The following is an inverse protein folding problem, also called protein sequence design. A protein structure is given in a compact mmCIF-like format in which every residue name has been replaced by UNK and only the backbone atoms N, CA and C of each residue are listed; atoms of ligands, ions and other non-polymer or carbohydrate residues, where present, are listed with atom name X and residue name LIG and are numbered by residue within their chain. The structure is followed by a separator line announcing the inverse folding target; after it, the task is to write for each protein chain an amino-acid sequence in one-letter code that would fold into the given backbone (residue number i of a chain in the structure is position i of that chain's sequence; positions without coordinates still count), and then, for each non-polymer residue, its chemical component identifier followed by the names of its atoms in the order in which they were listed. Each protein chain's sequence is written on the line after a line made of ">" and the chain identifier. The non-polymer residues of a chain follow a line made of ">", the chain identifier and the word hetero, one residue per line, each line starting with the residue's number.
data_IF_391181393914
#
_entry.id   IF_391181393914
#
_cell.length_a   1.000
_cell.length_b   1.000
_cell.length_c   1.000
_cell.angle_alpha   90.00
_cell.angle_beta   90.00
_cell.angle_gamma   90.00
#
_symmetry.space_group_name_H-M   'P 1'
#
loop_
_entity.id
_entity.type
_entity.pdbx_description
1 polymer ?
#
# COMPACT_ATOMS: atom_id res chain seq x y z
N UNK A 1 16.86 -2.07 -24.66
CA UNK A 1 17.35 -3.05 -24.30
C UNK A 1 16.46 -4.03 -23.36
N UNK A 2 16.17 -5.41 -23.79
CA UNK A 2 15.21 -5.79 -22.36
C UNK A 2 16.48 -6.30 -21.37
N UNK A 3 15.21 -7.10 -20.44
CA UNK A 3 16.78 -7.55 -19.45
C UNK A 3 17.41 -9.26 -19.85
N UNK A 4 16.49 -9.63 -20.94
CA UNK A 4 17.08 -10.88 -21.70
C UNK A 4 18.48 -10.50 -22.55
N UNK A 5 18.42 -9.56 -22.98
CA UNK A 5 19.85 -8.73 -23.76
C UNK A 5 20.51 -8.04 -22.84
N UNK A 6 19.86 -7.43 -22.11
CA UNK A 6 20.40 -6.81 -20.95
C UNK A 6 22.06 -7.94 -19.74
N UNK A 7 21.32 -9.09 -19.72
CA UNK A 7 21.47 -10.32 -18.82
C UNK A 7 22.76 -10.66 -19.69
N UNK A 8 22.57 -11.01 -21.26
CA UNK A 8 23.47 -11.50 -22.29
C UNK A 8 24.68 -10.40 -22.19
N UNK A 9 24.94 -8.92 -22.65
CA UNK A 9 25.58 -8.04 -22.78
C UNK A 9 26.78 -7.95 -21.04
N UNK A 10 25.95 -8.15 -19.69
CA UNK A 10 26.62 -8.19 -18.74
C UNK A 10 27.06 -9.19 -18.56
N UNK A 11 27.00 -10.30 -18.85
CA UNK A 11 27.50 -11.85 -18.82
C UNK A 11 29.28 -11.53 -20.30
N UNK A 12 28.80 -10.69 -21.07
CA UNK A 12 29.75 -10.27 -22.21
C UNK A 12 30.28 -9.39 -21.84
N UNK A 13 30.24 -8.36 -20.70
CA UNK A 13 31.08 -7.46 -20.22
C UNK A 13 32.21 -8.30 -19.00
N UNK A 14 31.64 -8.92 -18.59
CA UNK A 14 32.30 -9.72 -16.92
C UNK A 14 33.03 -11.17 -17.62
N UNK A 15 32.68 -11.02 -18.86
CA UNK A 15 33.73 -12.29 -19.66
C UNK A 15 35.19 -11.26 -20.32
N UNK A 16 35.08 -10.26 -20.21
CA UNK A 16 36.65 -9.49 -20.24
C UNK A 16 36.95 -9.08 -19.50
N UNK A 17 36.09 -9.00 -17.88
CA UNK A 17 36.94 -8.79 -16.85
C UNK A 17 38.31 -9.62 -16.48
N UNK A 18 38.91 -8.93 -16.02
CA UNK A 18 40.05 -10.20 -14.77
C UNK A 18 39.68 -11.11 -14.10
N UNK A 19 39.70 -12.77 -14.02
CA UNK A 19 39.12 -13.27 -13.20
C UNK A 19 39.14 -13.30 -11.81
N UNK A 20 39.92 -12.67 -11.57
CA UNK A 20 40.56 -11.90 -9.87
C UNK A 20 39.90 -11.08 -9.49
N UNK A 21 38.84 -9.83 -10.80
CA UNK A 21 38.50 -8.73 -10.20
C UNK A 21 37.02 -8.65 -10.55
N UNK A 22 36.60 -10.16 -11.20
CA UNK A 22 35.21 -10.10 -11.42
C UNK A 22 34.40 -10.04 -9.69
N UNK A 23 34.94 -11.41 -8.94
CA UNK A 23 34.02 -11.18 -7.69
C UNK A 23 34.13 -9.58 -7.04
N UNK A 24 35.23 -8.52 -7.14
CA UNK A 24 34.97 -6.97 -6.77
C UNK A 24 33.41 -6.08 -7.31
N UNK A 25 33.52 -6.94 -8.50
CA UNK A 25 32.64 -6.25 -9.45
C UNK A 25 31.09 -6.65 -9.17
N UNK A 26 31.04 -7.89 -9.26
CA UNK A 26 29.59 -8.33 -8.74
C UNK A 26 29.55 -7.74 -7.19
N UNK A 27 30.68 -7.84 -6.25
CA UNK A 27 30.09 -7.11 -5.29
C UNK A 27 29.85 -5.73 -5.00
N UNK A 28 30.51 -4.94 -5.96
CA UNK A 28 30.10 -3.66 -6.32
C UNK A 28 28.79 -3.23 -7.07
N UNK A 29 28.23 -4.18 -8.22
CA UNK A 29 26.87 -4.07 -8.62
C UNK A 29 25.90 -4.49 -7.71
N UNK A 30 26.27 -5.32 -6.64
CA UNK A 30 25.15 -5.86 -5.61
C UNK A 30 25.24 -4.38 -4.62
N UNK A 31 25.91 -3.50 -4.20
CA UNK A 31 25.84 -2.85 -3.08
C UNK A 31 26.10 -1.30 -3.27
N UNK A 32 26.02 -1.36 -4.86
CA UNK A 32 26.58 0.43 -5.08
C UNK A 32 25.09 1.29 -5.20
N UNK A 33 25.08 2.63 -4.17
CA UNK A 33 24.07 3.61 -4.02
C UNK A 33 24.26 4.19 -5.71
N UNK A 34 25.53 4.37 -6.35
CA UNK A 34 25.17 4.70 -7.31
C UNK A 34 24.61 4.38 -8.84
N UNK A 35 24.28 2.80 -8.28
CA UNK A 35 23.68 2.33 -9.60
C UNK A 35 21.63 2.24 -8.93
N UNK A 36 21.40 2.98 -7.54
CA UNK A 36 20.27 3.47 -7.41
C UNK A 36 19.84 4.50 -8.41
N UNK A 37 21.04 5.29 -8.38
CA UNK A 37 20.83 6.57 -9.15
C UNK A 37 19.85 6.25 -10.50
N UNK A 38 20.20 5.01 -11.10
CA UNK A 38 20.00 4.21 -12.49
C UNK A 38 18.21 4.31 -12.35
N UNK A 39 17.96 4.23 -10.84
CA UNK A 39 16.05 3.86 -10.71
C UNK A 39 15.12 4.93 -10.30
N UNK A 40 16.18 6.26 -10.50
CA UNK A 40 15.20 7.14 -9.99
C UNK A 40 14.74 7.56 -10.77
N UNK A 41 12.90 7.43 -10.49
CA UNK A 41 11.80 7.64 -11.23
C UNK A 41 10.83 8.76 -10.73
N UNK A 42 11.03 9.60 -11.65
CA UNK A 42 9.97 10.69 -11.61
C UNK A 42 8.62 10.85 -10.72
N UNK A 43 7.88 9.27 -11.11
CA UNK A 43 6.67 8.83 -10.26
C UNK A 43 6.48 8.38 -8.82
N UNK A 44 8.04 8.19 -8.50
CA UNK A 44 7.74 8.06 -6.93
C UNK A 44 8.20 9.42 -6.15
N UNK A 45 9.25 10.73 -7.32
CA UNK A 45 8.98 12.17 -7.08
C UNK A 45 7.75 12.48 -6.72
N UNK A 46 6.82 11.96 -7.75
CA UNK A 46 5.43 12.89 -7.59
C UNK A 46 4.44 12.37 -6.84
N UNK A 47 4.83 10.72 -5.94
CA UNK A 47 3.97 10.42 -4.72
C UNK A 47 4.56 11.18 -3.96
N UNK A 48 6.14 11.46 -3.34
CA UNK A 48 6.61 12.36 -2.43
C UNK A 48 6.12 13.58 -2.39
N UNK A 49 6.16 14.43 -3.57
CA UNK A 49 5.46 15.34 -3.09
C UNK A 49 4.16 15.25 -3.19
N UNK A 50 2.86 14.69 -3.27
CA UNK A 50 1.64 14.62 -2.90
C UNK A 50 1.66 14.21 -1.49
N UNK A 51 2.49 13.36 -0.86
CA UNK A 51 2.57 12.65 0.78
C UNK A 51 3.24 14.41 1.41
N UNK A 52 4.25 14.60 0.68
CA UNK A 52 4.90 15.93 1.96
C UNK A 52 3.25 17.27 1.62
N UNK A 53 2.51 17.55 0.50
CA UNK A 53 1.42 18.38 0.91
C UNK A 53 0.32 17.83 1.66
N UNK A 54 0.27 16.54 1.75
CA UNK A 54 -1.17 16.06 2.62
C UNK A 54 -0.15 16.08 4.02
N UNK A 55 0.84 16.21 4.56
CA UNK A 55 1.42 15.75 6.12
C UNK A 55 0.95 17.38 6.29
N UNK A 56 0.93 18.98 5.38
CA UNK A 56 0.67 20.36 5.83
C UNK A 56 -0.75 20.14 6.14
N UNK A 57 -1.66 19.27 5.99
CA UNK A 57 -3.39 19.01 6.50
C UNK A 57 -3.13 17.70 7.91
N UNK A 58 -2.53 17.25 8.06
CA UNK A 58 -2.47 16.27 8.90
C UNK A 58 -1.70 16.17 10.65
N UNK A 59 -2.23 15.69 10.94
CA UNK A 59 -1.13 15.66 12.44
C UNK A 59 -0.09 14.46 12.12
N UNK A 60 0.91 14.76 13.06
CA UNK A 60 1.97 13.66 12.64
C UNK A 60 1.44 12.28 12.65
N UNK A 61 0.80 11.53 13.61
CA UNK A 61 0.11 10.35 13.43
C UNK A 61 -0.71 10.35 11.87
N UNK A 62 -0.96 11.11 11.36
CA UNK A 62 -1.62 11.18 10.13
C UNK A 62 -3.12 10.47 10.47
N UNK A 63 -3.72 10.32 11.97
CA UNK A 63 -5.30 10.55 12.13
C UNK A 63 -5.72 11.01 12.44
N UNK A 64 -6.55 11.34 11.73
CA UNK A 64 -7.93 12.68 11.94
C UNK A 64 -8.67 12.34 12.68
N UNK A 65 -9.28 12.99 14.22
CA UNK A 65 -9.82 13.70 14.93
C UNK A 65 -11.22 12.19 15.02
N UNK A 66 -11.39 12.32 13.79
CA UNK A 66 -13.09 11.71 13.44
C UNK A 66 -12.80 10.28 13.21
N UNK A 67 -11.49 9.63 12.74
CA UNK A 67 -11.31 8.28 13.21
C UNK A 67 -11.04 7.77 14.75
N UNK A 68 -12.79 7.69 15.80
CA UNK A 68 -12.37 7.60 16.68
C UNK A 68 -12.57 6.18 16.95
N UNK A 69 -12.89 5.08 16.27
CA UNK A 69 -13.05 3.96 16.34
C UNK A 69 -11.68 3.11 15.98
N UNK A 70 -10.76 3.77 15.46
CA UNK A 70 -9.17 3.28 15.02
C UNK A 70 -8.57 3.66 16.23
N UNK A 71 -8.41 4.73 16.69
CA UNK A 71 -8.01 5.79 17.77
C UNK A 71 -8.86 4.55 19.42
N UNK A 72 -9.88 4.24 19.67
CA UNK A 72 -10.26 3.20 20.74
C UNK A 72 -9.63 1.93 20.25
N UNK A 73 -9.51 1.54 19.39
CA UNK A 73 -8.98 -0.08 19.38
C UNK A 73 -7.52 0.24 18.99
N UNK A 74 -6.98 0.98 18.87
CA UNK A 74 -5.24 0.94 19.31
C UNK A 74 -5.26 1.51 20.82
N UNK A 75 -5.56 2.33 21.25
CA UNK A 75 -5.67 2.38 22.64
C UNK A 75 -5.93 0.76 23.44
N UNK A 76 -6.75 -0.23 23.16
CA UNK A 76 -7.40 -1.43 23.47
C UNK A 76 -6.10 -2.64 23.21
N UNK A 77 -5.02 -2.16 22.61
CA UNK A 77 -4.12 -3.29 22.18
C UNK A 77 -3.74 -3.06 23.52
N UNK A 78 -3.02 -4.90 23.53
CA UNK A 78 -2.12 -5.27 24.52
C UNK A 78 -0.92 -4.82 24.72
N UNK A 79 -0.14 -4.18 23.62
CA UNK A 79 1.09 -3.87 23.59
C UNK A 79 0.78 -2.08 23.10
N UNK A 80 1.16 -1.23 24.01
CA UNK A 80 1.16 0.52 22.67
C UNK A 80 1.37 0.25 21.76
N UNK A 81 0.32 0.75 20.64
CA UNK A 81 0.50 0.77 19.44
C UNK A 81 0.68 1.86 19.06
N UNK A 82 1.47 2.47 18.11
CA UNK A 82 1.86 4.47 17.01
C UNK A 82 1.42 3.81 15.75
N UNK A 83 0.42 4.77 15.59
CA UNK A 83 0.23 4.99 13.84
C UNK A 83 1.37 5.30 12.96
N UNK A 84 1.90 4.95 12.23
CA UNK A 84 2.40 5.88 11.34
C UNK A 84 2.35 5.41 9.60
N UNK A 85 1.92 6.50 8.96
CA UNK A 85 1.56 6.04 7.46
C UNK A 85 2.16 6.27 6.63
N UNK A 86 2.72 4.81 6.29
CA UNK A 86 3.49 4.08 5.18
C UNK A 86 3.53 5.13 4.30
N UNK A 87 2.50 5.79 3.36
CA UNK A 87 2.19 6.65 2.48
C UNK A 87 3.42 7.92 2.37
N UNK A 88 3.15 8.37 3.71
CA UNK A 88 3.25 9.78 4.13
C UNK A 88 4.99 9.79 4.57
N UNK A 89 5.81 8.61 5.37
CA UNK A 89 6.81 8.40 5.89
C UNK A 89 7.11 7.33 5.47
N UNK A 90 8.62 6.92 4.83
CA UNK A 90 9.38 6.42 4.82
C UNK A 90 10.66 6.00 6.07
N UNK A 91 11.19 4.99 6.15
CA UNK A 91 11.62 4.26 7.27
C UNK A 91 12.87 5.28 8.11
N UNK A 92 13.15 6.41 6.88
CA UNK A 92 14.78 7.10 6.89
C UNK A 92 13.79 8.48 7.55
N UNK A 93 12.73 9.00 7.31
CA UNK A 93 12.00 9.40 7.82
C UNK A 93 11.38 9.46 9.17
N UNK A 94 10.93 8.12 9.27
CA UNK A 94 10.95 7.82 10.88
C UNK A 94 11.68 8.03 11.73
N UNK A 95 13.24 6.93 11.23
CA UNK A 95 14.05 7.45 12.17
C UNK A 95 14.46 8.38 12.44
N UNK A 96 14.49 9.85 11.11
CA UNK A 96 15.14 11.03 11.83
C UNK A 96 13.95 11.56 12.95
N UNK A 97 12.85 11.43 12.44
CA UNK A 97 11.87 12.23 13.28
C UNK A 97 12.16 11.09 15.25
N UNK A 98 12.40 10.20 14.87
CA UNK A 98 13.10 9.26 16.39
C UNK A 98 14.42 10.32 16.88
N UNK A 99 15.43 10.43 16.01
CA UNK A 99 16.79 10.92 16.46
C UNK A 99 16.15 12.35 17.43
N UNK A 100 15.53 13.52 16.43
CA UNK A 100 15.28 14.78 17.01
C UNK A 100 14.02 14.38 18.26
N UNK A 101 13.84 13.11 18.42
CA UNK A 101 12.81 13.33 19.78
C UNK A 101 11.65 13.55 19.53
N UNK A 102 10.70 13.90 18.25
CA UNK A 102 9.03 14.02 17.60
C UNK A 102 8.38 12.45 17.94
N UNK A 103 9.41 11.31 17.97
CA UNK A 103 8.69 10.10 17.71
C UNK A 103 9.40 9.15 18.73
N UNK A 104 9.37 7.94 19.05
CA UNK A 104 9.66 7.07 19.32
C UNK A 104 9.58 5.65 19.14
N UNK A 105 10.43 4.89 19.03
CA UNK A 105 10.26 3.22 18.97
C UNK A 105 10.30 2.41 19.95
N UNK A 106 9.86 3.03 21.07
CA UNK A 106 10.20 2.56 22.77
C UNK A 106 9.58 3.58 23.55
N UNK A 107 8.66 2.53 24.24
CA UNK A 107 8.23 2.87 25.76
C UNK A 107 8.44 3.11 26.94
N UNK A 108 8.26 3.44 28.34
CA UNK A 108 9.02 2.79 29.04
C UNK A 108 7.79 2.33 29.93
N UNK A 109 8.49 0.95 30.66
CA UNK A 109 7.57 0.10 31.19
C UNK A 109 6.85 0.40 32.30
N UNK A 110 7.67 1.73 33.11
CA UNK A 110 7.84 2.36 34.04
C UNK A 110 7.85 3.87 33.99
N UNK A 111 7.34 4.70 33.94
CA UNK A 111 7.15 6.30 33.44
C UNK A 111 8.54 6.99 34.45
N UNK A 112 9.29 7.31 33.59
CA UNK A 112 10.45 7.59 33.94
C UNK A 112 11.54 6.78 34.52
N UNK A 113 11.71 5.91 34.11
CA UNK A 113 12.76 4.67 33.68
C UNK A 113 13.41 4.30 32.73
N UNK A 114 14.66 4.16 33.15
CA UNK A 114 15.60 3.32 31.71
C UNK A 114 15.44 2.05 30.99
N UNK A 115 14.01 1.35 31.82
CA UNK A 115 13.68 0.15 31.30
C UNK A 115 12.65 0.68 30.24
N UNK A 116 13.01 -0.05 29.06
CA UNK A 116 12.19 0.31 27.51
C UNK A 116 11.36 -0.95 27.10
N UNK A 117 10.32 -1.14 26.41
CA UNK A 117 10.27 -2.29 25.57
C UNK A 117 9.64 -1.76 23.89
N UNK A 118 9.56 -2.31 23.02
CA UNK A 118 9.04 -1.96 21.85
C UNK A 118 8.21 -1.63 21.12
N UNK A 119 7.08 -0.23 20.32
CA UNK A 119 6.31 0.13 20.14
C UNK A 119 5.50 -0.74 19.13
N UNK A 120 4.47 -1.15 19.07
CA UNK A 120 4.05 -1.50 17.71
C UNK A 120 3.32 -0.73 16.80
N UNK A 121 4.07 -0.45 15.56
CA UNK A 121 3.53 -0.06 14.20
C UNK A 121 2.97 -0.08 13.67
N UNK A 122 1.66 0.49 13.19
CA UNK A 122 0.70 0.05 11.92
C UNK A 122 0.33 1.26 10.78
N UNK A 123 0.76 1.14 9.82
CA UNK A 123 0.15 1.58 8.92
C UNK A 123 -1.36 1.28 8.15
N UNK A 124 -2.29 2.35 8.08
CA UNK A 124 -3.67 1.96 6.67
C UNK A 124 -3.16 2.04 5.54
N UNK A 125 -1.69 2.44 5.17
CA UNK A 125 -1.50 3.22 3.71
C UNK A 125 -0.95 2.45 3.16
N UNK A 126 -0.60 1.83 2.07
CA UNK A 126 0.59 1.59 1.18
C UNK A 126 2.23 2.76 1.18
N UNK A 127 3.27 2.17 1.70
CA UNK A 127 4.18 2.73 1.11
C UNK A 127 4.29 3.13 -0.59
N UNK A 128 5.25 4.25 -0.65
CA UNK A 128 5.69 4.17 -2.18
C UNK A 128 5.82 2.85 -2.86
N UNK A 129 6.82 2.04 -2.10
CA UNK A 129 7.50 0.74 -2.47
C UNK A 129 6.80 -0.24 -2.95
N UNK A 130 5.61 -0.05 -1.60
CA UNK A 130 4.06 -1.32 -2.01
C UNK A 130 3.29 -0.76 -3.21
N UNK A 131 3.33 0.33 -3.25
CA UNK A 131 2.39 1.02 -4.56
C UNK A 131 3.01 0.54 -5.56
N UNK A 132 4.42 0.66 -5.67
CA UNK A 132 5.04 0.75 -6.93
C UNK A 132 4.92 -1.18 -7.40
N UNK A 133 5.50 -1.81 -6.31
CA UNK A 133 4.98 -3.42 -6.27
C UNK A 133 3.56 -3.97 -7.17
N UNK A 134 2.38 -3.60 -6.23
CA UNK A 134 1.61 -3.35 -6.64
C UNK A 134 1.01 -3.43 -8.19
N UNK A 135 1.38 -2.06 -8.48
CA UNK A 135 1.04 -1.97 -10.08
C UNK A 135 2.17 -2.39 -11.14
N UNK A 136 3.18 -2.27 -10.78
CA UNK A 136 4.78 -2.51 -11.84
C UNK A 136 5.06 -4.25 -11.53
N UNK A 137 4.47 -5.09 -10.51
CA UNK A 137 4.58 -6.50 -10.69
C UNK A 137 3.40 -7.45 -9.87
N UNK A 138 2.65 -6.82 -9.31
CA UNK A 138 1.50 -7.55 -9.03
C UNK A 138 0.58 -7.70 -10.40
N UNK A 139 0.15 -6.41 -10.35
CA UNK A 139 -1.72 -6.14 -11.58
C UNK A 139 -0.93 -6.06 -13.04
N UNK A 140 -1.39 -6.88 -13.78
CA UNK A 140 -0.94 -6.31 -15.13
C UNK A 140 -1.79 -5.00 -15.68
N UNK A 141 -1.28 -4.95 -17.03
CA UNK A 141 -2.10 -3.85 -17.87
C UNK A 141 -3.33 -3.77 -17.69
N UNK A 142 -3.62 -2.36 -17.13
CA UNK A 142 -5.08 -1.77 -17.02
C UNK A 142 -5.39 -1.10 -17.82
N UNK A 143 -4.83 -1.18 -18.89
CA UNK A 143 -5.40 -0.68 -20.53
C UNK A 143 -6.83 -0.46 -20.04
N UNK A 144 -7.95 0.27 -20.48
CA UNK A 144 -9.40 0.11 -20.46
C UNK A 144 -9.99 -0.04 -19.43
N UNK A 145 -9.29 -0.67 -18.39
CA UNK A 145 -9.59 -1.38 -17.18
C UNK A 145 -10.41 -0.06 -16.37
N UNK A 146 -11.24 -0.76 -15.08
CA UNK A 146 -11.56 0.29 -13.73
C UNK A 146 -11.18 -0.67 -12.53
N UNK A 147 -10.40 0.42 -12.25
CA UNK A 147 -9.86 -0.05 -10.64
C UNK A 147 -10.60 0.88 -9.56
N UNK A 148 -10.89 -0.13 -8.72
CA UNK A 148 -12.19 0.68 -7.54
C UNK A 148 -10.97 0.11 -5.97
N UNK A 149 -10.51 1.09 -5.53
CA UNK A 149 -9.78 1.27 -4.05
C UNK A 149 -11.30 1.73 -2.61
N UNK A 150 -11.39 0.34 -2.16
CA UNK A 150 -12.27 0.76 -0.93
C UNK A 150 -11.52 1.47 0.33
N UNK A 151 -12.35 2.34 0.78
CA UNK A 151 -11.28 2.65 2.38
C UNK A 151 -10.02 3.72 1.74
N UNK A 152 -10.55 4.83 0.74
CA UNK A 152 -9.09 4.97 -0.15
C UNK A 152 -8.57 6.24 1.27
N UNK A 153 -8.88 6.31 2.22
CA UNK A 153 -7.98 7.30 3.24
C UNK A 153 -7.31 8.70 2.60
N UNK A 154 -6.27 8.67 2.94
CA UNK A 154 -5.37 9.12 1.78
C UNK A 154 -5.35 9.29 0.40
N UNK A 155 -5.49 8.66 -0.21
CA UNK A 155 -5.50 7.96 -1.32
C UNK A 155 -4.04 7.25 -2.50
N UNK A 156 -3.64 6.74 -1.51
CA UNK A 156 -2.29 6.65 -1.73
C UNK A 156 -2.43 5.51 -2.75
N UNK A 157 -3.39 4.47 -2.94
CA UNK A 157 -3.66 3.46 -4.16
C UNK A 157 -4.19 4.41 -5.13
N UNK A 158 -4.57 5.48 -5.17
CA UNK A 158 -5.15 5.93 -6.61
C UNK A 158 -4.15 6.98 -7.03
N UNK A 159 -3.19 7.55 -6.68
CA UNK A 159 -2.15 8.34 -6.35
C UNK A 159 -0.79 7.26 -7.44
N UNK A 160 -0.84 6.09 -6.50
CA UNK A 160 -0.22 5.01 -7.09
C UNK A 160 -0.52 4.63 -8.32
N UNK A 161 -1.92 4.54 -8.49
CA UNK A 161 -2.36 3.75 -9.62
C UNK A 161 -2.29 4.92 -11.30
N UNK A 162 -2.10 6.34 -10.53
CA UNK A 162 -2.41 7.37 -11.56
C UNK A 162 -1.05 7.38 -12.33
N UNK A 163 0.16 6.98 -11.57
CA UNK A 163 1.74 7.45 -12.02
C UNK A 163 1.93 6.36 -12.32
N UNK A 164 1.41 5.18 -12.06
CA UNK A 164 2.18 3.48 -12.20
C UNK A 164 1.15 2.82 -13.29
N UNK A 165 0.05 2.97 -13.97
CA UNK A 165 -1.03 2.31 -14.52
C UNK A 165 -1.70 3.40 -16.28
N UNK A 166 -1.88 2.24 -16.75
CA UNK A 166 -2.99 2.95 -17.89
C UNK A 166 -4.19 3.01 -17.68
N UNK A 167 -5.03 2.31 -16.38
CA UNK A 167 -5.95 2.63 -15.80
C UNK A 167 -6.97 3.74 -15.99
N UNK A 168 -8.25 3.04 -17.06
CA UNK A 168 -9.06 4.31 -17.73
C UNK A 168 -9.95 4.83 -16.57
N UNK A 169 -10.08 4.35 -15.68
CA UNK A 169 -10.55 4.91 -14.61
C UNK A 169 -10.17 4.47 -13.04
N UNK A 170 -9.53 5.31 -12.08
CA UNK A 170 -9.32 4.97 -11.00
C UNK A 170 -10.29 5.90 -9.83
N UNK A 171 -11.47 4.96 -8.63
CA UNK A 171 -12.38 5.26 -8.40
C UNK A 171 -11.85 5.14 -6.94
N UNK A 172 -11.58 6.23 -5.77
CA UNK A 172 -11.83 6.15 -4.52
C UNK A 172 -13.06 5.76 -3.64
N UNK A 173 -13.65 4.50 -2.94
CA UNK A 173 -14.34 4.75 -1.47
C UNK A 173 -14.19 5.41 -0.63
N UNK A 174 -15.16 6.41 -0.30
CA UNK A 174 -14.14 6.69 1.46
C UNK A 174 -15.61 6.97 2.06
N UNK A 175 -15.64 7.12 3.73
CA UNK A 175 -16.92 7.57 4.46
C UNK A 175 -16.91 8.63 5.19
N UNK A 176 -15.41 9.21 4.94
CA UNK A 176 -15.14 10.28 6.10
C UNK A 176 -15.09 11.09 4.58
N UNK A 177 -16.01 12.26 4.85
CA UNK A 177 -16.27 13.22 3.63
C UNK A 177 -14.96 14.05 3.91
N UNK A 178 -14.14 14.22 5.14
CA UNK A 178 -13.02 15.67 5.62
C UNK A 178 -11.93 14.58 4.61
N UNK A 179 -11.91 13.36 4.40
CA UNK A 179 -11.12 12.44 3.53
C UNK A 179 -11.33 12.85 2.30
N UNK A 180 -12.39 12.35 1.92
CA UNK A 180 -12.89 12.90 0.32
C UNK A 180 -12.48 14.34 0.00
N UNK A 181 -12.64 15.85 0.71
CA UNK A 181 -12.50 16.67 0.66
C UNK A 181 -10.40 17.16 0.62
N UNK A 182 -9.96 16.10 1.42
CA UNK A 182 -8.32 16.36 0.85
C UNK A 182 -8.05 15.67 0.07
N UNK A 183 -8.49 14.37 -0.47
CA UNK A 183 -7.97 13.79 -1.29
C UNK A 183 -8.24 14.73 -2.80
N UNK A 184 -9.80 14.82 -2.79
CA UNK A 184 -9.95 15.79 -3.88
C UNK A 184 -9.29 17.07 -4.03
N UNK A 185 -8.85 17.64 -2.65
CA UNK A 185 -7.80 19.21 -3.13
C UNK A 185 -6.00 18.34 -3.54
N UNK A 186 -5.08 17.01 -3.73
CA UNK A 186 -4.71 17.12 -3.87
C UNK A 186 -4.97 16.08 -5.40
N UNK A 187 -6.75 16.00 -5.77
CA UNK A 187 -6.30 15.42 -7.09
C UNK A 187 -6.65 16.57 -7.87
N UNK A 188 -7.06 17.84 -7.96
CA UNK A 188 -6.96 19.50 -8.35
C UNK A 188 -5.50 19.84 -8.49
N UNK A 189 -4.94 20.18 -7.47
CA UNK A 189 -3.68 20.16 -7.17
C UNK A 189 -2.28 19.35 -8.48
N UNK A 190 -2.33 18.41 -8.61
CA UNK A 190 -1.69 17.33 -9.00
C UNK A 190 -2.57 17.15 -10.45
N UNK A 191 -3.47 17.58 -10.94
CA UNK A 191 -4.31 17.73 -11.86
C UNK A 191 -4.81 16.11 -12.61
N UNK A 192 -4.99 15.08 -11.41
CA UNK A 192 -5.25 13.74 -11.73
C UNK A 192 -7.03 13.83 -12.13
N UNK A 193 -7.64 14.69 -12.09
CA UNK A 193 -9.11 14.62 -12.20
C UNK A 193 -9.45 13.90 -13.29
N UNK A 194 -8.42 13.35 -15.04
CA UNK A 194 -9.22 13.39 -16.14
C UNK A 194 -9.51 11.85 -15.75
N UNK A 195 -8.97 11.18 -14.79
CA UNK A 195 -9.32 9.79 -14.59
C UNK A 195 -9.42 9.08 -13.02
N UNK A 196 -9.14 10.06 -12.08
CA UNK A 196 -9.15 9.75 -10.18
C UNK A 196 -10.31 10.50 -10.22
N UNK A 197 -11.34 9.57 -9.85
CA UNK A 197 -12.41 10.14 -9.00
C UNK A 197 -12.42 9.54 -7.34
N UNK A 198 -12.92 9.96 -6.20
CA UNK A 198 -13.40 10.09 -5.51
C UNK A 198 -14.58 10.35 -4.74
N UNK A 199 -15.11 9.48 -4.38
CA UNK A 199 -16.93 8.71 -4.26
C UNK A 199 -16.69 8.93 -2.77
N UNK A 200 -17.67 9.59 -2.22
CA UNK A 200 -18.41 9.68 -0.25
C UNK A 200 -19.48 8.83 -0.24
N UNK A 201 -19.02 7.46 -0.33
CA UNK A 201 -19.61 6.68 -0.11
C UNK A 201 -19.85 5.36 0.42
N UNK A 202 -20.71 4.71 0.83
CA UNK A 202 -20.28 3.18 1.44
C UNK A 202 -20.23 2.16 0.82
N UNK A 203 -19.29 1.42 0.66
CA UNK A 203 -18.77 0.63 -0.40
C UNK A 203 -20.67 -0.83 -0.51
N UNK A 204 -21.71 -0.65 0.74
CA UNK A 204 -22.75 -1.62 1.09
C UNK A 204 -23.64 -0.97 -0.10
N UNK A 205 -23.04 0.00 -0.51
CA UNK A 205 -24.30 1.02 -1.37
C UNK A 205 -23.72 0.79 -2.80
N UNK A 206 -22.76 0.36 -3.04
CA UNK A 206 -21.95 -0.01 -4.50
C UNK A 206 -22.35 -0.92 -5.29
N UNK A 207 -23.26 -1.89 -4.69
CA UNK A 207 -23.61 -2.82 -5.74
C UNK A 207 -22.77 -3.25 -7.56
N UNK A 208 -24.00 -2.15 -8.12
CA UNK A 208 -23.56 -1.85 -9.46
C UNK A 208 -22.03 -1.37 -9.97
N UNK A 209 -21.36 -0.45 -8.80
CA UNK A 209 -19.81 -0.46 -9.14
C UNK A 209 -18.83 -1.74 -8.59
N UNK A 210 -19.13 -2.66 -8.25
CA UNK A 210 -18.54 -3.71 -7.93
C UNK A 210 -18.70 -4.34 -8.66
N UNK A 211 -20.20 -4.99 -8.95
CA UNK A 211 -20.62 -5.60 -10.02
C UNK A 211 -19.99 -5.78 -11.47
N UNK A 212 -18.92 -4.55 -12.14
CA UNK A 212 -18.65 -3.81 -13.14
C UNK A 212 -16.63 -3.45 -12.90
N UNK A 213 -16.96 -3.49 -11.99
CA UNK A 213 -15.16 -2.98 -11.32
C UNK A 213 -14.15 -4.38 -12.03
N UNK A 214 -13.05 -3.96 -12.55
CA UNK A 214 -12.20 -5.15 -13.06
C UNK A 214 -10.68 -5.40 -12.46
N UNK A 215 -11.00 -4.03 -10.92
CA UNK A 215 -9.78 -4.59 -10.18
C UNK A 215 -10.43 -4.21 -9.19
N UNK A 216 -10.79 -5.01 -7.75
CA UNK A 216 -10.69 -4.29 -6.31
C UNK A 216 -9.78 -4.21 -5.77
N UNK A 217 -9.42 -3.18 -4.65
CA UNK A 217 -8.11 -3.31 -3.79
C UNK A 217 -8.87 -2.96 -2.36
N UNK A 218 -8.78 -3.48 -1.28
CA UNK A 218 -8.85 -3.92 0.12
C UNK A 218 -7.51 -4.02 0.69
N UNK A 219 -7.01 -2.40 1.02
CA UNK A 219 -5.60 -2.37 1.82
C UNK A 219 -6.57 -2.02 3.54
N UNK A 220 -6.59 -2.68 4.37
CA UNK A 220 -6.49 -2.65 5.87
C UNK A 220 -7.39 -1.95 5.99
N UNK A 221 -8.75 -2.29 5.32
CA UNK A 221 -10.23 -0.86 4.94
C UNK A 221 -10.79 -1.70 6.37
N UNK A 222 -11.04 -2.80 7.10
CA UNK A 222 -12.01 -3.20 7.41
C UNK A 222 -11.71 -3.15 9.63
N UNK A 223 -11.01 -3.66 9.83
CA UNK A 223 -10.29 -4.18 11.30
C UNK A 223 -9.92 -3.06 12.28
N UNK A 224 -9.89 -2.01 12.11
CA UNK A 224 -9.59 -0.77 12.88
C UNK A 224 -11.20 0.61 12.50
N UNK A 225 -11.52 0.26 11.96
CA UNK A 225 -12.53 1.54 11.44
C UNK A 225 -14.47 0.72 11.77
N UNK A 226 -14.17 0.04 11.48
CA UNK A 226 -15.37 -0.64 11.86
C UNK A 226 -15.88 -1.59 12.59
N UNK A 227 -17.08 -1.78 13.04
CA UNK A 227 -17.52 -2.87 14.49
C UNK A 227 -17.52 -4.42 13.30
N UNK A 228 -17.07 -5.55 14.44
CA UNK A 228 -16.86 -6.70 13.84
C UNK A 228 -18.02 -7.27 12.93
N UNK A 229 -19.31 -6.71 13.35
CA UNK A 229 -20.44 -6.94 12.79
C UNK A 229 -20.91 -6.09 11.64
N UNK A 230 -20.33 -4.81 11.55
CA UNK A 230 -20.05 -3.99 10.20
C UNK A 230 -19.20 -4.81 9.27
N UNK A 231 -18.28 -5.12 9.56
CA UNK A 231 -17.14 -5.78 9.00
C UNK A 231 -17.51 -6.93 8.38
N UNK A 232 -18.67 -8.15 9.01
CA UNK A 232 -19.03 -9.17 8.49
C UNK A 232 -20.22 -8.52 7.56
N UNK A 233 -20.93 -7.65 7.30
CA UNK A 233 -21.94 -6.98 6.83
C UNK A 233 -20.96 -6.43 5.08
N UNK A 234 -20.19 -6.27 5.40
CA UNK A 234 -19.24 -5.14 4.12
C UNK A 234 -18.69 -6.54 3.50
N UNK A 235 -18.16 -7.25 3.94
CA UNK A 235 -17.14 -8.85 3.36
C UNK A 235 -18.62 -9.24 2.97
N UNK A 236 -19.75 -9.98 3.23
CA UNK A 236 -20.65 -10.36 2.71
C UNK A 236 -21.31 -9.57 1.68
N UNK A 237 -21.62 -8.25 1.55
CA UNK A 237 -21.73 -7.50 0.46
C UNK A 237 -20.76 -7.52 -0.76
N UNK A 238 -19.29 -7.47 -0.49
CA UNK A 238 -18.46 -7.81 -1.40
C UNK A 238 -18.42 -8.89 -2.21
N UNK A 239 -18.49 -10.33 -1.36
CA UNK A 239 -18.92 -11.14 -2.22
C UNK A 239 -19.44 -11.48 -2.44
N UNK A 240 -20.95 -11.11 -2.54
CA UNK A 240 -21.83 -11.08 -3.15
C UNK A 240 -22.28 -10.73 -4.12
N UNK A 241 -21.23 -9.18 -4.59
CA UNK A 241 -21.55 -8.44 -5.68
C UNK A 241 -20.18 -8.56 -6.34
N UNK A 242 -18.86 -8.48 -6.12
CA UNK A 242 -17.55 -8.41 -7.12
C UNK A 242 -17.76 -9.92 -7.46
N UNK A 243 -18.64 -10.42 -8.19
CA UNK A 243 -18.56 -11.81 -9.34
C UNK A 243 -18.05 -11.68 -10.14
N UNK A 244 -17.72 -10.53 -10.66
CA UNK A 244 -17.46 -10.82 -12.73
C UNK A 244 -15.80 -11.62 -12.59
N UNK A 245 -16.00 -12.51 -13.29
CA UNK A 245 -15.44 -13.62 -13.68
C UNK A 245 -14.11 -13.03 -14.20
N UNK A 246 -12.79 -13.50 -14.19
CA UNK A 246 -11.54 -12.23 -14.16
C UNK A 246 -11.20 -11.42 -13.81
N UNK A 247 -12.31 -10.45 -12.85
CA UNK A 247 -11.97 -9.29 -12.46
C UNK A 247 -10.93 -10.10 -10.88
N UNK A 248 -9.98 -9.12 -10.53
CA UNK A 248 -9.22 -9.19 -9.90
C UNK A 248 -9.07 -8.64 -8.47
N UNK A 249 -8.79 -9.33 -7.57
CA UNK A 249 -8.81 -8.98 -5.77
C UNK A 249 -7.63 -8.63 -5.51
N UNK A 250 -7.13 -7.13 -5.02
CA UNK A 250 -6.21 -7.29 -4.07
C UNK A 250 -6.06 -6.98 -2.61
N UNK A 251 -5.63 -7.70 -2.05
CA UNK A 251 -6.24 -7.82 -0.46
C UNK A 251 -4.84 -7.38 0.78
N UNK A 252 -4.83 -7.09 1.81
CA UNK A 252 -4.38 -6.34 2.56
C UNK A 252 -4.56 -6.45 3.90
N UNK A 253 -4.47 -7.75 4.84
CA UNK A 253 -3.78 -8.85 4.73
C UNK A 253 -4.50 -9.36 3.93
N UNK A 254 -4.28 -11.11 3.73
CA UNK A 254 -5.05 -12.00 3.14
C UNK A 254 -6.05 -12.08 3.36
N UNK A 255 -6.90 -12.67 2.30
CA UNK A 255 -8.08 -13.21 2.39
C UNK A 255 -8.95 -14.04 4.04
N UNK A 256 -7.94 -14.76 4.24
CA UNK A 256 -8.13 -16.06 4.86
C UNK A 256 -7.55 -14.97 6.38
N UNK A 257 -6.55 -14.23 6.68
CA UNK A 257 -6.55 -13.72 7.76
C UNK A 257 -8.00 -12.55 7.92
N UNK A 258 -8.17 -11.80 7.08
CA UNK A 258 -9.13 -10.89 7.48
C UNK A 258 -10.53 -11.63 7.71
N UNK A 259 -10.54 -12.83 7.35
CA UNK A 259 -12.07 -13.12 7.07
C UNK A 259 -11.85 -13.93 8.64
N UNK A 260 -11.09 -14.92 9.45
CA UNK A 260 -10.82 -15.99 10.14
C UNK A 260 -11.23 -15.05 11.35
N UNK A 261 -10.18 -13.87 11.34
CA UNK A 261 -10.61 -12.96 12.49
C UNK A 261 -12.34 -12.85 13.22
N UNK A 262 -13.09 -13.12 11.96
CA UNK A 262 -14.56 -12.56 12.22
C UNK A 262 -14.97 -13.94 12.31
N UNK A 263 -14.66 -15.13 12.27
CA UNK A 263 -15.05 -16.41 12.08
C UNK A 263 -15.82 -16.25 10.61
N UNK A 264 -16.24 -16.02 9.91
CA UNK A 264 -16.69 -15.65 8.73
C UNK A 264 -16.22 -16.70 7.66
N UNK A 265 -16.96 -17.50 7.04
CA UNK A 265 -16.16 -18.46 5.95
C UNK A 265 -15.92 -17.73 4.90
N UNK A 266 -15.03 -18.04 4.22
CA UNK A 266 -15.19 -17.87 2.28
C UNK A 266 -15.35 -18.50 2.13
N UNK A 267 -16.43 -17.83 0.99
CA UNK A 267 -17.54 -18.13 0.16
C UNK A 267 -16.78 -19.11 -1.29
N UNK A 268 -17.01 -20.71 -1.13
CA UNK A 268 -16.57 -21.53 -2.07
C UNK A 268 -17.15 -21.01 -3.56
N UNK A 269 -16.06 -21.19 -4.66
CA UNK A 269 -15.92 -21.06 -5.75
C UNK A 269 -16.26 -19.37 -5.75
N UNK A 270 -15.66 -18.65 -4.71
CA UNK A 270 -15.82 -17.00 -5.42
C UNK A 270 -14.10 -16.10 -6.00
N UNK A 271 -12.77 -16.63 -5.25
CA UNK A 271 -11.49 -16.65 -6.03
C UNK A 271 -10.88 -17.14 -5.82
N UNK A 272 -9.54 -17.93 -6.71
CA UNK A 272 -8.40 -18.03 -6.40
C UNK A 272 -7.40 -17.46 -6.04
N UNK A 273 -6.39 -17.84 -5.78
CA UNK A 273 -5.21 -16.87 -5.03
C UNK A 273 -4.11 -17.35 -6.19
N UNK A 274 -3.45 -15.92 -6.34
CA UNK A 274 -2.63 -15.93 -7.54
C UNK A 274 -1.30 -16.14 -7.05
N UNK A 275 0.04 -16.75 -7.24
CA UNK A 275 1.21 -16.67 -6.82
C UNK A 275 1.63 -15.45 -7.56
N UNK A 276 2.37 -14.65 -6.19
CA UNK A 276 3.23 -13.52 -6.65
C UNK A 276 4.72 -13.79 -6.65
N UNK A 277 5.52 -13.36 -7.33
CA UNK A 277 6.94 -13.03 -7.37
C UNK A 277 7.56 -11.64 -6.02
N UNK A 278 7.47 -12.35 -4.89
CA UNK A 278 8.35 -11.06 -3.92
C UNK A 278 9.68 -11.09 -3.78
N UNK A 279 10.56 -11.69 -4.81
CA UNK A 279 12.19 -11.76 -4.70
C UNK A 279 12.11 -10.28 -6.06
N UNK A 280 11.66 -9.46 -5.50
CA UNK A 280 11.94 -8.19 -6.53
C UNK A 280 12.66 -6.87 -5.69
N UNK A 281 13.64 -6.50 -6.47
CA UNK A 281 14.59 -4.95 -5.44
C UNK A 281 13.36 -3.40 -5.93
N UNK A 282 13.31 -2.92 -5.32
CA UNK A 282 12.62 -1.68 -5.34
C UNK A 282 13.08 -0.60 -4.49
N UNK A 283 14.60 -0.78 -3.87
CA UNK A 283 15.01 0.27 -3.51
C UNK A 283 15.43 -0.49 -2.21
N UNK A 284 16.81 0.08 -1.68
CA UNK A 284 16.94 0.16 -0.28
C UNK A 284 16.02 -0.14 0.58
N UNK A 285 15.50 0.61 0.79
CA UNK A 285 14.30 0.74 1.78
C UNK A 285 12.48 -0.13 1.89
N UNK A 286 12.82 -0.56 1.07
CA UNK A 286 11.72 -1.58 0.75
C UNK A 286 11.75 -2.84 1.74
N UNK A 287 10.79 -2.90 2.51
CA UNK A 287 10.52 -4.19 3.47
C UNK A 287 9.98 -4.84 3.06
N UNK A 288 10.26 -6.12 2.45
CA UNK A 288 9.67 -7.27 2.06
C UNK A 288 8.50 -8.09 3.13
N UNK A 289 8.37 -8.19 4.05
CA UNK A 289 7.56 -9.02 4.83
C UNK A 289 6.48 -7.71 4.30
N UNK A 290 6.48 -6.38 4.78
CA UNK A 290 4.99 -5.45 3.85
C UNK A 290 4.71 -6.21 2.74
N UNK A 291 5.85 -6.39 1.71
CA UNK A 291 5.20 -7.11 0.46
C UNK A 291 4.74 -8.39 0.26
N UNK A 292 4.96 -9.07 1.58
CA UNK A 292 4.61 -10.07 1.29
C UNK A 292 2.96 -10.37 2.06
N UNK A 293 2.52 -9.04 2.72
CA UNK A 293 1.10 -8.78 3.13
C UNK A 293 0.43 -8.72 2.38
N UNK A 294 0.80 -8.31 0.89
CA UNK A 294 -0.41 -8.19 -0.82
C UNK A 294 -0.44 -9.60 -1.24
N UNK A 295 -1.93 -9.71 -0.81
CA UNK A 295 -2.22 -10.33 -1.75
C UNK A 295 -3.21 -10.40 -3.22
N UNK A 296 -2.89 -11.08 -4.27
CA UNK A 296 -3.55 -11.28 -5.28
C UNK A 296 -4.76 -12.30 -5.46
N UNK A 297 -5.95 -12.40 -5.73
CA UNK A 297 -6.91 -13.21 -6.33
C UNK A 297 -7.44 -12.75 -7.30
N UNK A 298 -8.14 -13.67 -8.18
CA UNK A 298 -8.86 -13.77 -9.56
C UNK A 298 -10.12 -14.57 -9.12
N UNK A 299 -11.14 -13.55 -9.34
CA UNK A 299 -12.67 -14.09 -9.43
C UNK A 299 -12.40 -14.86 -10.32
N UNK A 300 -13.24 -16.13 -9.54
CA UNK A 300 -13.59 -17.84 -11.10
C UNK A 300 -14.95 -18.21 -11.36
#
# INVERSE_FOLDING_TARGET
>A
MDFSEAKSELKALLSRVSPTEISKVLNWVRNSEELEDLLVDNRKAMLRSIADDLKAFLPLDAMLPSETAAHTKMQQRSRPTVHVDGFLYDEDQVDSLCEVGTMSRTYCLTCGSCRTAPLDFISHSFSVSELQFLFQNVLPDLSGQTLVDVGSRLGAVLYGGYVYSSASRLLGLELSEEFVQLQNKMLHKYRLTDRVQVLHTDVCTQDVLLQNADVLVLNNVFEFFMEPEEQVRAWRFIMQNFRRCGSLLVSVPSLQESLDTLQEPLQPGWVEELPLDYDVYLGGDTDPDALRQIHLYQVI
#
